data_IF_955666747943
#
_entry.id   IF_955666747943
#
_cell.length_a   1.000
_cell.length_b   1.000
_cell.length_c   1.000
_cell.angle_alpha   90.00
_cell.angle_beta   90.00
_cell.angle_gamma   90.00
#
_symmetry.space_group_name_H-M   'P 1'
#
loop_
_entity.id
_entity.type
_entity.pdbx_description
1 polymer ?
#
# COMPACT_ATOMS: atom_id res chain seq x y z
N UNK A 1 15.42 8.10 -9.65
CA UNK A 1 14.34 7.14 -10.25
C UNK A 1 15.51 5.77 -10.87
N UNK A 2 14.88 4.93 -10.05
CA UNK A 2 15.03 3.50 -9.54
C UNK A 2 14.19 2.74 -10.31
N UNK A 3 14.72 1.34 -11.08
CA UNK A 3 14.28 0.51 -11.48
C UNK A 3 13.84 -0.60 -10.89
N UNK A 4 12.83 -1.57 -10.76
CA UNK A 4 12.42 -2.20 -9.25
C UNK A 4 11.78 -3.50 -10.33
N UNK A 5 12.41 -4.65 -9.95
CA UNK A 5 12.32 -6.20 -11.09
C UNK A 5 11.88 -7.27 -9.87
N UNK A 6 10.70 -7.72 -9.75
CA UNK A 6 10.44 -8.61 -9.15
C UNK A 6 10.70 -9.90 -9.97
N UNK A 7 11.63 -10.94 -8.89
CA UNK A 7 12.33 -12.10 -9.85
C UNK A 7 11.49 -13.29 -10.01
N UNK A 8 9.93 -13.34 -9.50
CA UNK A 8 9.32 -14.25 -9.33
C UNK A 8 8.11 -14.32 -10.68
N UNK A 9 7.99 -12.75 -11.22
CA UNK A 9 6.95 -12.93 -12.50
C UNK A 9 8.11 -12.06 -13.30
N UNK A 10 8.85 -11.27 -13.20
CA UNK A 10 10.07 -11.41 -14.09
C UNK A 10 9.43 -9.67 -14.37
N UNK A 11 8.16 -8.74 -13.85
CA UNK A 11 8.09 -7.45 -14.06
C UNK A 11 8.42 -6.60 -13.11
N UNK A 12 8.96 -5.73 -13.92
CA UNK A 12 9.80 -4.12 -13.78
C UNK A 12 8.55 -2.60 -13.28
N UNK A 13 8.66 -2.07 -12.43
CA UNK A 13 8.24 -1.19 -12.34
C UNK A 13 9.24 -0.03 -11.71
N UNK A 14 8.73 1.21 -11.85
CA UNK A 14 9.94 2.49 -11.41
C UNK A 14 9.48 3.00 -10.29
N UNK A 15 10.56 3.45 -9.43
CA UNK A 15 10.12 4.31 -8.05
C UNK A 15 11.13 5.37 -8.31
N UNK A 16 10.29 6.47 -8.23
CA UNK A 16 10.95 7.65 -7.65
C UNK A 16 12.41 7.90 -6.56
N UNK A 17 11.72 6.53 -5.18
CA UNK A 17 13.10 6.99 -3.87
C UNK A 17 11.87 7.78 -3.21
N UNK A 18 10.96 7.96 -3.43
CA UNK A 18 10.43 9.11 -2.42
C UNK A 18 8.84 8.67 -1.89
N UNK A 19 8.37 7.58 -2.34
CA UNK A 19 7.23 6.68 -2.15
C UNK A 19 7.13 5.08 -2.00
N UNK A 20 7.02 4.58 -0.99
CA UNK A 20 6.73 3.52 -0.60
C UNK A 20 6.66 2.40 -1.59
N UNK A 21 7.98 1.75 -2.23
CA UNK A 21 7.73 0.58 -3.30
C UNK A 21 7.06 -0.12 -3.33
N UNK A 22 5.87 -0.50 -2.41
CA UNK A 22 4.73 -1.07 -2.38
C UNK A 22 3.50 -0.27 -2.82
N UNK A 23 3.84 1.64 -2.56
CA UNK A 23 2.90 1.79 -3.24
C UNK A 23 3.11 2.68 -4.95
N UNK A 24 4.55 2.40 -5.45
CA UNK A 24 5.54 2.10 -6.46
C UNK A 24 4.27 1.27 -7.30
N UNK A 25 4.65 -0.02 -6.57
CA UNK A 25 4.26 -1.26 -7.39
C UNK A 25 2.89 -1.50 -7.53
N UNK A 26 1.91 -1.04 -6.82
CA UNK A 26 0.52 -0.98 -6.72
C UNK A 26 0.07 -0.06 -8.09
N UNK A 27 0.72 1.42 -7.87
CA UNK A 27 0.42 2.18 -9.26
C UNK A 27 0.65 1.37 -10.19
N UNK A 28 1.78 0.33 -10.25
CA UNK A 28 2.14 -0.01 -11.91
C UNK A 28 1.30 -1.40 -11.87
N UNK A 29 0.49 -1.35 -11.29
CA UNK A 29 -0.70 -2.61 -11.36
C UNK A 29 0.26 -4.13 -11.15
N UNK A 30 1.30 -4.20 -9.83
CA UNK A 30 1.67 -5.36 -9.04
C UNK A 30 1.38 -5.65 -8.18
N UNK A 31 0.86 -6.31 -8.00
CA UNK A 31 -0.47 -6.99 -6.83
C UNK A 31 0.25 -7.76 -5.64
N UNK A 32 1.13 -6.74 -4.98
CA UNK A 32 2.07 -7.55 -3.92
C UNK A 32 0.92 -7.54 -3.14
N UNK A 33 1.31 -8.87 -1.85
CA UNK A 33 0.59 -8.90 -0.64
C UNK A 33 0.82 -7.75 0.52
N UNK A 34 -0.23 -7.23 0.68
CA UNK A 34 -0.18 -5.88 1.81
C UNK A 34 -1.62 -6.36 2.73
N UNK A 35 -1.91 -5.97 3.94
CA UNK A 35 -2.85 -5.76 4.91
C UNK A 35 -2.85 -4.29 5.40
N UNK A 36 -2.19 -4.00 6.65
CA UNK A 36 -2.18 -2.44 6.98
C UNK A 36 -1.62 -1.55 6.78
N UNK A 37 -0.51 -1.43 5.41
CA UNK A 37 0.68 -0.24 5.43
C UNK A 37 1.04 0.78 5.80
N UNK A 38 0.92 0.11 7.49
CA UNK A 38 2.00 0.80 8.44
C UNK A 38 2.74 -0.36 8.97
N UNK A 39 3.54 -0.91 8.55
CA UNK A 39 4.95 -1.92 8.72
C UNK A 39 4.21 -2.80 10.27
N UNK A 40 3.04 -3.09 10.24
CA UNK A 40 2.63 -4.03 11.65
C UNK A 40 2.47 -5.46 10.97
N UNK A 41 1.92 -5.57 10.16
CA UNK A 41 1.25 -6.94 9.95
C UNK A 41 2.21 -7.93 8.64
N UNK A 42 3.26 -7.58 8.69
CA UNK A 42 4.57 -8.76 8.14
C UNK A 42 3.82 -8.93 6.15
N UNK A 43 2.31 -9.27 5.87
CA UNK A 43 2.54 -9.30 4.80
C UNK A 43 2.93 -8.67 3.18
N UNK A 44 3.65 -7.30 3.18
CA UNK A 44 3.81 -7.19 2.36
C UNK A 44 5.78 -7.37 2.61
N UNK A 45 6.00 -8.34 2.99
CA UNK A 45 7.51 -8.68 3.07
C UNK A 45 8.30 -9.42 2.11
N UNK A 46 9.06 -8.81 1.59
CA UNK A 46 9.91 -9.10 0.63
C UNK A 46 11.19 -9.68 0.73
N UNK A 47 12.34 -10.89 -0.04
CA UNK A 47 13.69 -10.48 0.21
C UNK A 47 14.08 -10.02 -0.70
N UNK A 48 15.36 -8.80 -0.25
CA UNK A 48 16.03 -8.26 -1.47
C UNK A 48 16.99 -9.00 -1.85
N UNK A 49 17.62 -9.09 -3.30
CA UNK A 49 18.25 -9.91 -3.85
C UNK A 49 19.33 -9.30 -4.54
N UNK A 50 19.08 -7.98 -5.03
CA UNK A 50 20.00 -7.11 -5.29
C UNK A 50 19.68 -5.47 -4.97
N UNK A 51 20.41 -4.38 -4.67
CA UNK A 51 20.45 -3.21 -4.17
C UNK A 51 19.77 -2.61 -3.21
N UNK A 52 19.66 -1.40 -3.09
CA UNK A 52 19.01 -1.50 -1.48
C UNK A 52 18.23 -0.40 -0.87
N UNK A 53 17.36 -0.61 0.48
CA UNK A 53 16.40 -0.24 0.63
C UNK A 53 16.66 0.78 1.47
N UNK A 54 16.02 1.16 2.28
CA UNK A 54 15.70 1.92 3.50
C UNK A 54 14.55 2.54 3.95
N UNK A 55 14.59 2.77 4.83
CA UNK A 55 13.01 3.15 6.17
C UNK A 55 13.56 4.68 6.32
N UNK A 56 12.82 5.60 6.36
CA UNK A 56 12.90 7.13 6.98
C UNK A 56 12.85 6.99 8.52
N UNK A 57 12.45 6.10 9.02
CA UNK A 57 12.67 5.98 10.59
C UNK A 57 13.16 5.08 11.14
N UNK A 58 12.75 4.46 12.21
CA UNK A 58 13.22 3.09 12.78
C UNK A 58 12.71 1.90 11.62
N UNK A 59 13.12 0.68 12.22
CA UNK A 59 12.53 -0.44 11.68
C UNK A 59 11.55 -0.64 12.22
N UNK A 60 10.38 -1.02 10.89
CA UNK A 60 9.37 -1.36 11.40
C UNK A 60 8.60 -2.36 12.66
N UNK A 61 7.87 -2.59 13.52
CA UNK A 61 7.96 -3.84 14.29
C UNK A 61 7.23 -5.48 13.72
N UNK A 62 7.15 -4.88 12.44
CA UNK A 62 6.21 -6.01 11.35
C UNK A 62 7.17 -7.10 11.02
N UNK A 63 8.63 -6.26 11.30
CA UNK A 63 9.87 -7.37 11.06
C UNK A 63 10.74 -7.64 11.82
N UNK A 64 11.61 -9.00 11.98
CA UNK A 64 12.45 -9.11 13.20
C UNK A 64 13.98 -8.83 12.54
N UNK A 65 14.51 -8.17 13.57
CA UNK A 65 16.12 -7.83 13.26
C UNK A 65 16.86 -9.18 12.42
N UNK A 66 16.50 -10.26 12.51
CA UNK A 66 17.17 -11.72 12.22
C UNK A 66 16.69 -11.38 10.65
N UNK A 67 15.22 -11.45 10.48
CA UNK A 67 14.77 -11.42 8.93
C UNK A 67 15.12 -10.00 8.18
N UNK A 68 15.70 -8.79 8.50
CA UNK A 68 16.33 -7.98 8.33
C UNK A 68 17.72 -7.91 7.69
N UNK A 69 18.51 -9.16 8.87
CA UNK A 69 19.76 -9.39 8.93
C UNK A 69 19.47 -10.49 7.32
N UNK A 70 18.72 -11.34 6.88
CA UNK A 70 18.76 -12.47 6.23
C UNK A 70 18.48 -11.13 4.14
N UNK A 71 18.32 -10.17 4.33
CA UNK A 71 18.04 -8.93 3.55
C UNK A 71 16.07 -8.93 3.47
N UNK A 72 15.39 -9.19 4.51
CA UNK A 72 14.23 -8.73 4.06
C UNK A 72 13.53 -7.80 4.55
N UNK A 73 12.73 -7.14 4.18
CA UNK A 73 12.43 -6.23 3.87
C UNK A 73 10.83 -5.59 3.75
N UNK A 74 10.21 -5.17 5.09
CA UNK A 74 8.48 -4.65 4.33
C UNK A 74 8.14 -2.97 3.14
N UNK A 75 7.87 -3.67 2.37
CA UNK A 75 7.82 -2.60 0.86
C UNK A 75 6.80 -1.59 1.17
N UNK A 76 6.20 -1.90 2.59
CA UNK A 76 4.73 -0.97 2.28
C UNK A 76 5.51 0.61 3.15
N UNK A 77 6.53 0.34 4.27
CA UNK A 77 7.62 1.59 4.93
C UNK A 77 9.11 1.90 4.06
N UNK A 78 9.58 0.80 3.44
CA UNK A 78 10.87 0.98 3.06
C UNK A 78 10.78 1.93 1.66
N UNK A 79 11.87 2.34 1.04
CA UNK A 79 12.25 3.37 0.01
C UNK A 79 13.33 2.51 -0.87
N UNK A 80 13.34 2.52 -1.98
CA UNK A 80 14.77 2.49 -2.82
C UNK A 80 15.59 3.70 -2.95
N UNK A 81 16.80 2.85 -2.72
CA UNK A 81 18.09 3.49 -2.61
C UNK A 81 18.96 3.19 -3.85
N UNK A 82 18.38 2.61 -4.62
CA UNK A 82 19.28 2.12 -5.86
C UNK A 82 18.43 1.22 -6.64
N UNK A 83 18.58 0.52 -8.05
CA UNK A 83 17.78 -0.42 -8.78
C UNK A 83 17.52 -1.38 -7.70
N UNK A 84 16.42 -2.15 -7.60
CA UNK A 84 16.23 -3.08 -6.85
C UNK A 84 15.90 -4.87 -7.86
N UNK A 85 16.09 -5.90 -7.75
CA UNK A 85 15.97 -6.65 -7.47
C UNK A 85 15.41 -7.36 -6.22
N UNK A 86 14.02 -7.63 -6.39
CA UNK A 86 13.21 -8.64 -5.37
C UNK A 86 12.85 -9.82 -5.62
N UNK A 87 11.75 -10.61 -4.03
CA UNK A 87 11.37 -11.73 -4.51
C UNK A 87 10.31 -11.43 -3.71
N UNK A 88 8.97 -11.41 -4.52
CA UNK A 88 7.87 -11.42 -3.23
C UNK A 88 6.50 -12.30 -4.58
N UNK A 89 5.98 -13.04 -4.19
CA UNK A 89 5.09 -13.67 -4.25
C UNK A 89 3.75 -12.58 -4.78
N UNK A 90 3.49 -12.36 -6.40
CA UNK A 90 2.05 -11.30 -6.57
C UNK A 90 0.68 -12.33 -6.16
N UNK A 91 -0.14 -11.73 -5.67
CA UNK A 91 -1.36 -12.42 -5.40
C UNK A 91 -2.37 -12.28 -6.83
N UNK A 92 -2.98 -13.18 -6.99
CA UNK A 92 -3.53 -13.51 -8.09
C UNK A 92 -4.91 -12.79 -7.79
N UNK A 93 -5.07 -11.63 -9.20
CA UNK A 93 -6.39 -11.21 -9.21
C UNK A 93 -7.22 -11.43 -9.14
N UNK A 94 -8.37 -11.57 -8.14
CA UNK A 94 -9.66 -12.21 -8.07
C UNK A 94 -10.33 -11.11 -8.77
N UNK A 95 -10.14 -10.27 -8.93
CA UNK A 95 -10.76 -8.59 -9.63
C UNK A 95 -9.70 -8.20 -9.82
N UNK A 96 -9.96 -7.52 -11.51
CA UNK A 96 -8.88 -6.37 -12.07
C UNK A 96 -8.79 -5.12 -11.41
N UNK A 97 -8.91 -5.04 -9.80
CA UNK A 97 -9.31 -3.69 -9.30
C UNK A 97 -7.84 -2.95 -9.24
N UNK A 98 -7.78 -1.73 -10.51
CA UNK A 98 -6.91 -0.84 -10.10
C UNK A 98 -7.33 0.34 -8.73
N UNK A 99 -5.61 -0.03 -7.95
CA UNK A 99 -5.68 1.26 -6.82
C UNK A 99 -5.62 2.66 -7.57
N UNK A 100 -6.63 3.56 -7.61
CA UNK A 100 -5.94 4.54 -7.85
C UNK A 100 -6.92 5.88 -7.00
N UNK A 101 -6.44 6.74 -6.60
CA UNK A 101 -6.96 8.12 -6.30
C UNK A 101 -7.99 8.81 -6.87
N UNK A 102 -9.25 8.82 -6.34
CA UNK A 102 -10.56 9.36 -6.61
C UNK A 102 -10.69 10.63 -5.51
N UNK A 103 -11.47 11.71 -6.64
CA UNK A 103 -11.54 12.79 -5.88
C UNK A 103 -13.24 12.46 -5.01
N UNK A 104 -13.25 12.83 -3.82
CA UNK A 104 -14.49 12.52 -2.96
C UNK A 104 -15.22 13.72 -2.30
N UNK A 105 -16.04 13.97 -2.00
CA UNK A 105 -17.25 14.56 -1.14
C UNK A 105 -17.44 14.34 0.07
N UNK A 106 -17.71 14.58 1.42
CA UNK A 106 -18.52 14.29 2.23
C UNK A 106 -19.76 14.70 1.89
N UNK A 107 -20.86 13.81 2.37
CA UNK A 107 -22.21 13.68 2.00
C UNK A 107 -22.85 13.94 3.33
N UNK A 108 -22.40 12.90 4.41
CA UNK A 108 -23.06 12.99 5.76
C UNK A 108 -21.79 12.32 6.70
N UNK A 109 -22.33 12.98 7.91
CA UNK A 109 -21.34 12.76 9.40
C UNK A 109 -22.16 12.52 10.23
N UNK A 110 -22.42 11.59 10.57
CA UNK A 110 -23.12 10.77 11.58
C UNK A 110 -22.71 9.88 12.84
N UNK A 111 -22.53 10.54 13.81
CA UNK A 111 -22.13 10.30 15.29
C UNK A 111 -22.94 8.66 15.51
N UNK A 112 -22.72 7.33 15.72
CA UNK A 112 -23.67 6.70 15.90
C UNK A 112 -23.69 6.57 17.27
N UNK A 113 -22.80 6.51 18.58
CA UNK A 113 -22.51 6.48 19.69
C UNK A 113 -21.25 7.67 20.40
N UNK A 114 -20.73 7.32 21.60
CA UNK A 114 -19.67 8.28 21.93
C UNK A 114 -18.27 7.84 21.50
N UNK A 115 -18.28 6.84 20.28
CA UNK A 115 -16.86 6.72 19.88
C UNK A 115 -16.95 6.00 18.65
N UNK A 116 -18.17 6.04 18.23
CA UNK A 116 -18.16 5.66 16.47
C UNK A 116 -18.07 6.58 15.56
N UNK A 117 -18.40 7.13 14.65
CA UNK A 117 -19.07 7.94 13.84
C UNK A 117 -18.96 7.28 12.15
N UNK A 118 -20.25 7.47 11.78
CA UNK A 118 -20.11 6.88 10.35
C UNK A 118 -20.02 8.26 9.37
N UNK A 119 -19.10 8.00 8.30
CA UNK A 119 -18.66 9.06 7.29
C UNK A 119 -19.52 8.63 5.97
N UNK A 120 -20.54 9.59 5.26
CA UNK A 120 -20.99 9.09 4.00
C UNK A 120 -20.19 9.52 3.03
N UNK A 121 -19.18 9.15 1.84
CA UNK A 121 -18.50 9.31 1.22
C UNK A 121 -19.44 9.42 -0.36
N UNK A 122 -19.16 10.87 -1.18
CA UNK A 122 -19.85 10.77 -2.99
C UNK A 122 -18.66 11.04 -3.24
N UNK A 123 -18.34 9.97 -4.45
CA UNK A 123 -17.69 10.47 -5.54
C UNK A 123 -18.28 11.06 -6.81
N UNK A 124 -17.76 12.44 -6.77
CA UNK A 124 -18.16 13.02 -8.39
C UNK A 124 -18.48 12.41 -9.57
N UNK A 125 -19.45 12.42 -10.16
CA UNK A 125 -19.18 12.30 -11.73
C UNK A 125 -19.77 10.58 -11.83
N UNK A 126 -19.13 10.32 -13.47
CA UNK A 126 -19.71 8.69 -13.72
C UNK A 126 -18.55 7.86 -13.18
N UNK A 127 -17.56 7.99 -11.83
CA UNK A 127 -16.83 7.10 -11.41
C UNK A 127 -16.84 6.34 -10.67
N UNK A 128 -17.18 4.98 -10.68
CA UNK A 128 -17.52 4.12 -9.59
C UNK A 128 -16.44 3.79 -8.77
N UNK A 129 -16.18 3.67 -7.59
CA UNK A 129 -14.87 2.57 -6.84
C UNK A 129 -15.92 1.26 -6.83
N UNK A 130 -14.45 0.25 -7.21
CA UNK A 130 -14.83 -0.89 -7.62
C UNK A 130 -14.09 -1.56 -6.49
N UNK A 131 -14.53 -2.25 -5.32
CA UNK A 131 -13.85 -3.65 -4.32
C UNK A 131 -14.24 -4.15 -4.37
N UNK A 132 -13.63 -5.29 -3.51
CA UNK A 132 -13.94 -6.42 -3.19
C UNK A 132 -14.68 -6.30 -1.28
N UNK A 133 -15.44 -6.89 -0.66
CA UNK A 133 -15.97 -7.06 0.07
C UNK A 133 -14.94 -7.27 1.15
N UNK A 134 -14.48 -6.29 2.52
CA UNK A 134 -13.21 -6.71 3.52
C UNK A 134 -11.94 -5.57 2.85
N UNK A 135 -12.21 -4.92 1.75
CA UNK A 135 -11.44 -3.98 1.66
C UNK A 135 -11.53 -2.53 2.14
N UNK A 136 -10.61 -1.50 1.93
CA UNK A 136 -10.00 -0.17 2.44
C UNK A 136 -10.20 0.50 1.68
N UNK A 137 -10.44 2.44 1.83
CA UNK A 137 -9.59 2.80 1.10
C UNK A 137 -8.68 3.98 2.16
N UNK A 138 -7.67 4.48 1.66
CA UNK A 138 -7.04 5.62 2.00
C UNK A 138 -7.30 6.97 1.99
N UNK A 139 -7.79 7.42 3.12
CA UNK A 139 -8.38 9.00 3.21
C UNK A 139 -7.29 10.47 3.14
N UNK A 140 -7.79 10.54 1.97
CA UNK A 140 -6.29 11.68 1.72
C UNK A 140 -6.29 13.28 1.99
N UNK A 141 -5.78 13.99 2.71
CA UNK A 141 -6.64 15.47 3.25
C UNK A 141 -4.89 16.61 3.36
N UNK A 142 -4.96 17.66 2.39
CA UNK A 142 -4.04 18.20 2.67
C UNK A 142 -2.81 18.25 3.64
N UNK A 143 -4.20 18.35 4.82
CA UNK A 143 -3.38 19.00 6.47
C UNK A 143 -3.30 17.97 7.41
N UNK A 144 -3.39 16.66 6.66
CA UNK A 144 -3.26 15.56 7.62
C UNK A 144 -2.76 14.41 6.81
N UNK A 145 -1.90 13.38 7.46
CA UNK A 145 -1.58 12.17 6.93
C UNK A 145 -2.66 11.26 6.63
N UNK A 146 -2.53 10.55 5.56
CA UNK A 146 -3.52 9.59 4.93
C UNK A 146 -3.34 8.56 6.00
N UNK A 147 -4.55 8.28 6.44
CA UNK A 147 -5.11 7.12 7.30
C UNK A 147 -6.58 5.90 6.47
N UNK A 148 -6.29 4.66 6.59
CA UNK A 148 -6.76 3.58 5.98
C UNK A 148 -8.26 3.43 6.50
N UNK A 149 -9.44 3.41 6.03
CA UNK A 149 -10.40 3.04 6.66
C UNK A 149 -11.60 2.16 6.14
N UNK A 150 -11.72 0.58 6.91
CA UNK A 150 -12.64 -0.19 5.75
C UNK A 150 -14.16 0.13 5.02
N UNK A 151 -14.42 0.02 3.80
CA UNK A 151 -15.39 0.33 3.23
C UNK A 151 -16.59 -0.43 4.22
N UNK A 152 -17.74 0.12 4.15
CA UNK A 152 -18.71 -0.08 4.91
C UNK A 152 -20.29 -0.09 4.65
N UNK A 153 -20.41 -0.08 3.41
CA UNK A 153 -21.30 -0.39 2.52
C UNK A 153 -21.19 -1.63 1.59
N UNK A 154 -22.63 -1.88 0.93
CA UNK A 154 -22.87 -3.05 0.01
C UNK A 154 -23.44 -1.86 -1.43
#
# INVERSE_FOLDING_TARGET
MFTIENQVSGKVFRSDGDSAILDDALIHGLNFPYGCQKGFCGKCKATIIEGEVGYEGDIPNGITPEEVAEGMALLCQCRAKSDISLVINELDSVADIEVRNLPCKVESIKRLNHDVTQILLKIPGSESLQYLAGQYVDLIHPNFEPRAFSIANA
#
